data_IF_016401302057
#
_entry.id   IF_016401302057
#
_cell.length_a   1.000
_cell.length_b   1.000
_cell.length_c   1.000
_cell.angle_alpha   90.00
_cell.angle_beta   90.00
_cell.angle_gamma   90.00
#
_symmetry.space_group_name_H-M   'P 1'
#
loop_
_entity.id
_entity.type
_entity.pdbx_description
1 polymer ?
#
# COMPACT_ATOMS: atom_id res chain seq x y z
N UNK A 1 -3.28 -12.53 11.56
CA UNK A 1 -3.27 -12.60 10.37
C UNK A 1 -2.38 -10.95 9.39
N UNK A 2 -1.97 -10.77 8.38
CA UNK A 2 -1.41 -9.75 8.19
C UNK A 2 -1.94 -9.19 7.15
N UNK A 3 -2.42 -8.09 6.60
CA UNK A 3 -2.93 -7.48 6.02
C UNK A 3 -2.07 -6.74 5.20
N UNK A 4 -1.22 -6.71 3.65
CA UNK A 4 -0.63 -6.50 3.14
C UNK A 4 -1.45 -5.12 2.41
N UNK A 5 -0.98 -4.15 2.21
CA UNK A 5 -1.79 -2.38 1.84
C UNK A 5 -0.73 -2.07 0.63
N UNK A 6 -1.02 -2.01 -0.23
CA UNK A 6 0.09 -1.37 -0.77
C UNK A 6 -0.97 -0.65 -2.97
N UNK A 7 -0.41 -0.32 -3.66
CA UNK A 7 -1.20 0.71 -4.52
C UNK A 7 -0.25 2.38 -4.79
N UNK A 8 -0.73 2.64 -6.21
CA UNK A 8 -0.15 4.30 -6.55
C UNK A 8 -0.31 5.01 -5.19
N UNK A 9 0.48 6.15 -5.45
CA UNK A 9 0.29 7.02 -4.95
C UNK A 9 -1.27 7.87 -4.35
N UNK A 10 -1.64 8.73 -3.84
CA UNK A 10 -3.09 9.30 -3.73
C UNK A 10 -3.97 8.37 -3.57
N UNK A 11 -3.86 7.11 -3.90
CA UNK A 11 -5.60 6.05 -3.66
C UNK A 11 -5.80 5.87 -2.62
N UNK A 12 -5.57 6.50 -1.70
CA UNK A 12 -6.28 6.07 -0.22
C UNK A 12 -5.61 5.01 0.54
N UNK A 13 -4.58 4.55 0.10
CA UNK A 13 -3.72 3.09 1.14
C UNK A 13 -4.04 3.46 2.60
N UNK A 14 -3.44 5.01 3.05
CA UNK A 14 -3.59 5.24 4.71
C UNK A 14 -5.15 5.40 5.23
N UNK A 15 -6.05 5.95 4.42
CA UNK A 15 -6.93 6.27 4.97
C UNK A 15 -8.15 4.89 5.24
N UNK A 16 -7.81 3.48 4.34
CA UNK A 16 -8.08 2.36 4.28
C UNK A 16 -7.64 1.79 5.80
N UNK A 17 -6.55 1.95 5.88
CA UNK A 17 -5.31 1.59 6.87
C UNK A 17 -6.11 2.24 8.03
N UNK A 18 -6.37 3.29 8.65
CA UNK A 18 -7.12 3.90 9.58
C UNK A 18 -8.51 3.51 9.51
N UNK A 19 -9.38 3.40 8.48
CA UNK A 19 -10.74 2.34 8.89
C UNK A 19 -10.41 1.27 9.25
N UNK A 20 -9.61 0.19 8.56
CA UNK A 20 -9.10 -1.19 9.11
C UNK A 20 -8.73 -1.15 10.44
N UNK A 21 -7.97 -0.46 11.23
CA UNK A 21 -7.44 -0.17 12.08
C UNK A 21 -8.81 -0.33 13.10
N UNK A 22 -9.54 1.07 12.87
CA UNK A 22 -10.42 1.25 13.30
C UNK A 22 -11.45 0.05 13.84
N UNK A 23 -12.27 -0.70 12.63
CA UNK A 23 -12.84 -1.24 12.89
C UNK A 23 -12.81 -2.75 13.31
N UNK A 24 -11.38 -3.23 13.07
CA UNK A 24 -10.40 -4.73 13.83
C UNK A 24 -9.51 -4.19 14.79
N UNK A 25 -9.27 -3.28 15.09
CA UNK A 25 -8.25 -2.97 16.47
C UNK A 25 -6.86 -3.58 16.07
N UNK A 26 -6.27 -3.99 14.58
CA UNK A 26 -5.10 -4.44 14.27
C UNK A 26 -3.85 -2.91 14.42
N UNK A 27 -3.17 -3.35 14.96
CA UNK A 27 -2.03 -2.24 14.58
C UNK A 27 -1.57 -2.43 13.29
N UNK A 28 -0.72 -0.65 12.82
CA UNK A 28 -0.59 -0.74 11.51
C UNK A 28 0.89 -0.57 11.60
N UNK A 29 1.75 -1.00 10.82
CA UNK A 29 3.02 -0.51 10.36
C UNK A 29 2.86 0.26 8.95
N UNK A 30 3.10 1.35 8.81
CA UNK A 30 3.52 2.52 7.76
C UNK A 30 5.12 2.20 7.63
N UNK A 31 5.09 1.50 5.75
CA UNK A 31 6.29 1.18 5.16
C UNK A 31 7.05 2.87 5.26
N UNK A 32 6.36 3.71 5.04
CA UNK A 32 7.27 5.25 5.30
C UNK A 32 7.70 5.37 6.44
N UNK A 33 7.11 5.23 7.67
CA UNK A 33 7.86 5.78 8.61
C UNK A 33 8.94 4.85 8.84
N UNK A 34 8.94 3.63 8.55
CA UNK A 34 10.59 2.56 8.70
C UNK A 34 11.58 3.51 7.78
N UNK A 35 10.76 3.73 6.30
CA UNK A 35 12.06 4.24 5.74
C UNK A 35 12.53 5.04 6.29
N UNK A 36 11.86 6.35 6.54
CA UNK A 36 12.44 7.66 7.12
C UNK A 36 13.37 7.13 8.28
N UNK A 37 12.52 6.21 9.11
CA UNK A 37 13.29 6.14 10.26
C UNK A 37 15.02 5.14 10.25
N UNK A 38 15.11 4.42 9.43
CA UNK A 38 16.21 3.96 8.69
C UNK A 38 17.51 4.75 7.95
N UNK A 39 16.70 6.02 7.37
CA UNK A 39 17.41 7.18 6.76
C UNK A 39 17.78 7.94 7.63
N UNK A 40 16.99 8.44 8.68
CA UNK A 40 17.41 9.36 9.44
C UNK A 40 18.15 9.13 10.38
N UNK A 41 17.87 7.23 10.64
CA UNK A 41 19.38 7.34 12.20
C UNK A 41 20.89 6.42 11.53
N UNK A 42 20.87 7.39 9.89
CA UNK A 42 21.88 6.66 9.25
C UNK A 42 22.17 5.06 8.89
N UNK A 43 21.31 3.87 9.24
CA UNK A 43 21.51 2.98 8.97
C UNK A 43 21.38 2.37 7.39
N UNK A 44 21.38 3.59 6.55
CA UNK A 44 21.18 3.37 5.04
C UNK A 44 22.03 4.76 4.55
N UNK A 45 22.39 4.32 3.38
CA UNK A 45 22.79 5.57 2.25
C UNK A 45 21.71 6.42 1.55
N UNK A 46 21.20 5.34 1.42
CA UNK A 46 19.79 5.70 0.78
C UNK A 46 18.73 7.12 0.95
N UNK A 47 18.28 7.59 -0.18
CA UNK A 47 17.52 8.68 0.17
C UNK A 47 15.79 8.26 -0.38
N UNK A 48 15.00 9.22 -0.05
CA UNK A 48 13.80 9.42 -0.42
C UNK A 48 13.58 9.27 -1.46
N UNK A 49 14.35 8.92 -2.59
CA UNK A 49 14.22 9.20 -4.30
C UNK A 49 14.99 7.77 -4.58
N UNK A 50 15.66 7.47 -4.12
CA UNK A 50 15.76 5.71 -5.00
C UNK A 50 15.20 4.31 -3.91
N UNK A 51 13.55 4.82 -4.80
CA UNK A 51 12.44 3.90 -4.63
C UNK A 51 12.95 2.44 -4.97
N UNK A 52 13.75 2.01 -6.24
CA UNK A 52 13.74 0.99 -6.36
C UNK A 52 14.87 0.29 -5.69
N UNK A 53 15.75 0.58 -4.91
CA UNK A 53 17.10 0.52 -4.08
C UNK A 53 16.20 0.38 -2.63
N UNK A 54 15.02 1.11 -2.18
CA UNK A 54 14.48 0.91 -0.91
C UNK A 54 14.07 0.03 -1.25
N UNK A 55 12.91 -0.49 -2.39
CA UNK A 55 11.80 -1.66 -1.95
C UNK A 55 12.90 -2.81 -1.84
N UNK A 56 14.04 -3.21 -2.59
CA UNK A 56 15.19 -4.20 -2.27
C UNK A 56 15.76 -4.18 -1.00
N UNK A 57 15.67 -2.56 -0.30
CA UNK A 57 16.14 -3.07 1.07
C UNK A 57 15.37 -3.46 1.97
N UNK A 58 14.26 -2.56 2.01
CA UNK A 58 13.34 -2.58 3.01
C UNK A 58 12.46 -3.84 3.03
N UNK A 59 12.09 -4.42 1.50
CA UNK A 59 11.36 -6.40 2.29
C UNK A 59 12.01 -7.32 2.35
N UNK A 60 12.98 -7.24 2.55
CA UNK A 60 14.01 -8.65 3.12
C UNK A 60 13.27 -8.09 4.68
N UNK A 61 13.17 -6.97 5.29
CA UNK A 61 13.10 -6.27 6.80
C UNK A 61 11.56 -7.09 7.43
N UNK A 62 10.93 -5.96 6.15
CA UNK A 62 9.14 -6.10 6.43
C UNK A 62 8.65 -7.64 6.16
N UNK A 63 9.48 -8.37 5.34
CA UNK A 63 8.94 -10.11 5.66
C UNK A 63 9.26 -10.77 6.67
N UNK A 64 10.60 -10.69 7.33
CA UNK A 64 10.53 -10.96 8.39
C UNK A 64 9.79 -10.68 9.59
N UNK A 65 9.82 -9.09 9.80
CA UNK A 65 8.80 -8.91 10.76
C UNK A 65 7.02 -9.62 10.48
N UNK A 66 6.87 -9.40 8.95
CA UNK A 66 5.61 -10.50 8.91
C UNK A 66 5.33 -11.57 9.35
N UNK A 67 6.88 -12.71 8.99
CA UNK A 67 6.94 -14.10 9.65
C UNK A 67 6.53 -13.48 11.04
N UNK A 68 7.12 -13.18 11.76
CA UNK A 68 7.39 -13.28 13.37
C UNK A 68 6.02 -12.38 13.95
N UNK A 69 4.97 -12.01 13.16
CA UNK A 69 3.77 -11.51 13.76
C UNK A 69 2.97 -12.99 13.39
N UNK A 70 3.17 -13.66 12.36
CA UNK A 70 2.18 -14.68 11.72
C UNK A 70 2.62 -15.96 13.13
N UNK A 71 3.72 -16.02 13.33
CA UNK A 71 4.20 -17.42 14.64
C UNK A 71 3.71 -17.04 15.40
N UNK A 72 3.89 -15.65 16.08
CA UNK A 72 3.34 -15.08 17.30
C UNK A 72 2.04 -15.13 17.37
N UNK A 73 1.39 -15.68 16.39
CA UNK A 73 -0.57 -15.28 16.02
C UNK A 73 -1.07 -14.36 16.47
N UNK A 74 -0.36 -12.98 15.95
CA UNK A 74 -0.39 -11.67 15.96
C UNK A 74 -1.20 -11.10 14.77
N UNK A 75 -2.01 -10.10 15.04
CA UNK A 75 -2.24 -9.62 13.60
C UNK A 75 -1.69 -7.92 13.26
N UNK A 76 -1.53 -7.75 12.37
CA UNK A 76 -0.54 -6.53 11.44
C UNK A 76 -0.97 -6.12 10.40
N UNK A 77 -1.44 -4.76 10.12
CA UNK A 77 -1.61 -3.96 8.30
C UNK A 77 -0.28 -3.71 8.44
N UNK A 78 0.10 -4.04 7.13
CA UNK A 78 1.12 -3.25 6.59
C UNK A 78 0.95 -2.59 5.78
N UNK A 79 1.13 -0.97 5.69
CA UNK A 79 0.95 0.00 4.16
C UNK A 79 1.85 0.47 3.89
N UNK A 80 2.48 0.42 2.59
CA UNK A 80 3.04 1.25 1.99
C UNK A 80 3.27 0.77 0.45
N UNK A 81 4.60 1.33 -0.36
CA UNK A 81 4.78 1.50 -1.37
C UNK A 81 5.64 0.28 -2.00
N UNK A 82 6.45 0.14 -1.08
CA UNK A 82 7.80 -0.61 -1.16
C UNK A 82 7.73 -2.43 -1.12
N UNK A 83 6.46 -3.01 -1.79
CA UNK A 83 6.08 -4.16 -1.34
C UNK A 83 6.19 -4.96 -3.19
N UNK A 84 7.32 -5.80 -3.33
CA UNK A 84 7.55 -6.19 -4.70
C UNK A 84 6.68 -6.74 -4.86
N UNK A 85 6.14 -7.06 -6.64
CA UNK A 85 5.43 -7.40 -7.62
C UNK A 85 5.51 -9.07 -7.05
N UNK A 86 6.18 -9.96 -6.98
CA UNK A 86 6.57 -10.79 -6.97
C UNK A 86 6.58 -11.47 -5.04
N UNK A 87 6.13 -10.68 -4.09
CA UNK A 87 5.89 -10.52 -2.70
C UNK A 87 6.01 -12.22 -2.40
N UNK A 88 4.57 -12.55 -2.97
CA UNK A 88 3.94 -13.64 -2.42
C UNK A 88 5.15 -14.81 -2.66
N UNK A 89 5.76 -14.70 -4.07
CA UNK A 89 7.37 -15.83 -3.76
C UNK A 89 8.37 -15.81 -2.66
N UNK A 90 8.14 -14.45 -1.75
CA UNK A 90 8.91 -14.76 -0.57
C UNK A 90 8.40 -15.29 0.54
N UNK A 91 7.55 -15.58 0.49
CA UNK A 91 6.82 -16.40 1.84
C UNK A 91 6.69 -18.37 1.32
N UNK A 92 6.74 -19.05 2.19
CA UNK A 92 6.52 -20.45 2.37
C UNK A 92 4.83 -20.31 2.36
N UNK A 93 4.12 -21.49 1.73
CA UNK A 93 2.64 -21.61 1.75
C UNK A 93 2.36 -21.42 2.91
N UNK A 94 2.83 -21.91 4.17
CA UNK A 94 2.08 -21.50 5.63
C UNK A 94 1.76 -20.48 5.93
N UNK A 95 2.89 -19.39 5.45
CA UNK A 95 2.60 -18.00 5.94
C UNK A 95 1.91 -17.41 5.14
N UNK A 96 1.78 -17.84 3.94
CA UNK A 96 0.63 -17.28 2.41
C UNK A 96 -0.61 -16.98 3.21
N UNK A 97 -0.92 -18.37 3.48
CA UNK A 97 -2.22 -18.40 4.22
C UNK A 97 -3.04 -17.17 4.96
N UNK A 98 -2.29 -16.46 6.29
CA UNK A 98 -2.42 -15.96 6.97
C UNK A 98 -2.23 -14.37 6.43
N UNK A 99 -1.93 -14.07 5.23
CA UNK A 99 -1.20 -12.82 4.36
C UNK A 99 -2.76 -12.53 3.75
N UNK A 100 -3.03 -11.53 3.81
CA UNK A 100 -4.50 -10.91 2.89
C UNK A 100 -3.44 -9.50 2.33
N UNK A 101 -3.72 -9.76 0.58
CA UNK A 101 -2.89 -8.53 -0.09
C UNK A 101 -4.22 -7.29 -0.90
N UNK A 102 -3.53 -6.41 -0.47
CA UNK A 102 -4.74 -5.55 -1.38
C UNK A 102 -3.40 -4.58 -2.10
N UNK A 103 -3.93 -4.60 -3.70
CA UNK A 103 -3.63 -3.16 -4.29
C UNK A 103 -4.42 -2.64 -4.48
N UNK A 104 -4.25 -1.10 -3.91
CA UNK A 104 -5.37 -0.17 -4.80
C UNK A 104 -4.75 0.63 -5.91
N UNK A 105 -5.65 0.99 -6.80
CA UNK A 105 -5.30 1.46 -8.35
C UNK A 105 -6.80 2.33 -8.37
N UNK A 106 -7.02 3.63 -9.30
CA UNK A 106 -7.67 4.21 -10.04
C UNK A 106 -7.63 3.90 -11.52
N UNK A 107 -8.71 4.13 -11.74
CA UNK A 107 -9.31 4.12 -13.57
C UNK A 107 -8.21 5.06 -14.18
N UNK A 108 -7.98 5.37 -15.11
CA UNK A 108 -7.74 6.37 -15.86
C UNK A 108 -9.11 7.75 -16.14
N UNK A 109 -10.16 7.08 -16.08
CA UNK A 109 -11.52 7.73 -16.16
C UNK A 109 -11.42 9.32 -14.50
N UNK A 110 -11.57 7.70 -13.56
CA UNK A 110 -11.54 8.15 -12.58
C UNK A 110 -10.66 9.32 -12.30
N UNK A 111 -9.37 9.25 -12.49
CA UNK A 111 -8.64 10.05 -11.92
C UNK A 111 -8.97 11.34 -12.73
N UNK A 112 -9.42 11.50 -14.21
CA UNK A 112 -9.34 12.69 -15.10
C UNK A 112 -10.65 13.24 -14.74
N UNK A 113 -11.86 12.65 -13.85
CA UNK A 113 -12.80 13.20 -13.20
C UNK A 113 -12.69 13.88 -11.84
N UNK A 114 -11.86 13.31 -11.01
CA UNK A 114 -11.84 13.54 -10.03
C UNK A 114 -10.44 13.99 -9.48
N UNK A 115 -9.57 14.47 -10.42
CA UNK A 115 -8.38 14.63 -10.04
C UNK A 115 -7.90 16.31 -8.68
N UNK A 116 -9.00 17.31 -9.23
CA UNK A 116 -8.85 18.63 -8.10
C UNK A 116 -9.11 17.14 -6.69
N UNK A 117 -10.23 16.44 -6.63
CA UNK A 117 -10.35 16.41 -5.36
C UNK A 117 -9.36 14.99 -4.50
N UNK A 118 -8.84 14.27 -5.35
CA UNK A 118 -7.55 13.58 -5.01
C UNK A 118 -6.61 14.45 -4.94
N UNK A 119 -6.12 15.69 -5.76
CA UNK A 119 -4.88 16.29 -4.90
C UNK A 119 -5.45 17.11 -3.62
N UNK A 120 -6.71 17.34 -3.48
CA UNK A 120 -6.91 17.94 -2.28
C UNK A 120 -7.25 17.11 -1.20
N UNK A 121 -7.25 16.25 -1.55
CA UNK A 121 -7.42 15.03 -0.46
C UNK A 121 -6.19 14.33 -0.06
N UNK A 122 -5.28 14.61 -0.40
CA UNK A 122 -4.01 13.67 -0.53
C UNK A 122 -2.95 14.11 1.13
N UNK A 123 -3.84 15.40 1.74
CA UNK A 123 -2.71 15.53 2.77
C UNK A 123 -3.99 15.44 3.93
N UNK A 124 -4.63 14.80 3.70
CA UNK A 124 -6.00 14.25 5.15
C UNK A 124 -5.47 13.60 6.52
N UNK A 125 -4.22 12.87 6.21
CA UNK A 125 -3.83 12.14 6.95
C UNK A 125 -2.32 12.30 7.40
N UNK A 126 -2.00 13.12 6.11
CA UNK A 126 -0.20 12.63 6.27
C UNK A 126 -0.09 14.10 5.49
N UNK A 127 1.38 14.75 6.14
CA UNK A 127 1.54 15.96 5.09
C UNK A 127 2.81 15.74 4.60
N UNK A 128 2.38 15.92 3.10
CA UNK A 128 3.19 15.73 1.80
C UNK A 128 4.15 17.02 2.00
N UNK A 129 4.98 16.96 1.77
CA UNK A 129 6.51 18.12 1.63
C UNK A 129 6.31 18.64 0.26
N UNK A 130 5.76 18.08 -1.08
CA UNK A 130 5.72 18.29 -2.31
C UNK A 130 4.98 17.71 -3.25
N UNK A 131 3.74 17.96 -3.28
CA UNK A 131 2.77 17.55 -5.00
C UNK A 131 2.87 17.93 -6.02
N UNK A 132 3.86 18.95 -6.18
CA UNK A 132 4.09 19.93 -7.06
C UNK A 132 3.98 18.88 -8.34
N UNK A 133 4.51 18.03 -8.80
CA UNK A 133 4.94 17.41 -10.09
C UNK A 133 3.38 15.99 -10.30
N UNK A 134 2.58 16.06 -9.39
CA UNK A 134 1.65 14.92 -9.70
C UNK A 134 0.40 15.71 -10.44
N UNK A 135 0.80 15.66 -11.67
CA UNK A 135 -0.24 15.64 -12.64
C UNK A 135 -0.95 14.44 -12.97
N UNK A 136 -1.62 14.45 -13.80
CA UNK A 136 -3.03 13.82 -14.05
C UNK A 136 -1.98 12.14 -14.65
N UNK A 137 -1.13 12.59 -16.21
CA UNK A 137 -0.51 11.96 -16.45
C UNK A 137 0.41 11.30 -15.55
N UNK A 138 1.10 11.70 -14.57
CA UNK A 138 1.72 10.99 -13.73
C UNK A 138 1.06 10.21 -12.88
N UNK A 139 -0.52 10.62 -12.31
CA UNK A 139 -0.90 9.56 -11.47
C UNK A 139 -1.67 7.97 -12.26
N UNK A 140 -1.52 8.52 -13.81
CA UNK A 140 -2.41 7.53 -14.72
C UNK A 140 -1.12 6.18 -14.99
N UNK A 141 -0.07 6.85 -15.39
CA UNK A 141 1.08 5.98 -15.52
C UNK A 141 1.33 5.35 -14.05
N UNK A 142 1.63 5.80 -12.97
CA UNK A 142 1.60 5.28 -11.34
C UNK A 142 0.73 4.17 -11.42
N UNK A 143 -0.85 4.34 -11.47
CA UNK A 143 -2.09 3.54 -11.30
C UNK A 143 -1.77 1.86 -12.08
N UNK A 144 -1.27 2.42 -13.33
CA UNK A 144 -1.16 1.56 -14.75
C UNK A 144 -0.13 0.45 -14.16
N UNK A 145 1.15 1.13 -13.81
CA UNK A 145 2.19 0.31 -13.56
C UNK A 145 1.95 -0.50 -12.19
N UNK A 146 1.55 0.00 -11.03
CA UNK A 146 0.83 -0.66 -10.08
C UNK A 146 -0.23 -2.31 -10.39
N UNK A 147 -1.39 -1.66 -11.37
CA UNK A 147 -1.89 -2.91 -11.51
C UNK A 147 -1.71 -3.49 -12.47
N UNK A 148 -0.41 -3.00 -13.87
CA UNK A 148 0.07 -4.36 -14.78
C UNK A 148 1.01 -5.12 -13.91
N UNK A 149 2.10 -4.49 -12.83
CA UNK A 149 3.23 -5.63 -12.46
C UNK A 149 1.97 -6.24 -11.13
N UNK A 150 1.06 -6.16 -10.83
CA UNK A 150 0.61 -7.36 -9.38
C UNK A 150 -0.07 -8.07 -10.69
N UNK A 151 -0.92 -7.45 -11.23
CA UNK A 151 -1.54 -8.43 -12.30
C UNK A 151 -0.67 -9.46 -13.04
N UNK A 152 0.63 -9.21 -13.21
CA UNK A 152 1.49 -10.06 -14.06
C UNK A 152 1.50 -11.23 -12.99
N UNK A 153 1.04 -11.06 -12.16
CA UNK A 153 1.70 -11.89 -11.15
C UNK A 153 0.52 -12.65 -10.34
N UNK A 154 -0.47 -12.30 -10.72
CA UNK A 154 -1.45 -13.11 -10.25
C UNK A 154 -2.92 -12.54 -9.47
N UNK A 155 -2.15 -11.62 -9.03
CA UNK A 155 -2.74 -10.78 -8.10
C UNK A 155 -3.79 -9.89 -8.44
N UNK A 156 -4.66 -10.07 -7.16
CA UNK A 156 -6.09 -9.14 -7.84
C UNK A 156 -5.97 -7.72 -6.91
N UNK A 157 -6.09 -6.84 -8.06
CA UNK A 157 -5.90 -5.20 -7.81
C UNK A 157 -7.20 -5.17 -7.48
N UNK A 158 -7.68 -4.07 -6.37
CA UNK A 158 -8.80 -3.36 -6.03
C UNK A 158 -8.17 -1.91 -6.91
N UNK A 159 -9.70 -1.90 -8.01
CA UNK A 159 -9.85 -0.73 -8.77
C UNK A 159 -10.62 0.02 -8.11
N UNK A 160 -10.24 1.19 -8.20
CA UNK A 160 -11.23 2.20 -7.83
C UNK A 160 -11.70 3.29 -8.99
N UNK A 161 -13.18 3.07 -9.66
CA UNK A 161 -13.55 3.37 -11.31
C UNK A 161 -15.18 4.24 -10.56
N UNK A 162 -15.36 4.05 -9.54
CA UNK A 162 -16.83 4.94 -9.43
C UNK A 162 -16.68 5.87 -7.75
N UNK A 163 -17.89 5.84 -7.24
CA UNK A 163 -17.73 6.08 -6.11
C UNK A 163 -16.88 5.94 -5.15
N UNK A 164 -15.97 6.56 -4.47
CA UNK A 164 -14.99 5.91 -3.64
C UNK A 164 -15.72 5.63 -2.37
N UNK A 165 -16.79 5.94 -1.82
CA UNK A 165 -17.30 5.40 -0.29
C UNK A 165 -18.08 4.52 -0.93
N UNK A 166 -18.50 4.71 -1.66
CA UNK A 166 -19.27 3.02 -2.18
C UNK A 166 -17.82 1.96 -2.04
N UNK A 167 -16.97 2.38 -3.09
CA UNK A 167 -16.07 1.23 -2.69
C UNK A 167 -14.96 0.86 -1.59
N UNK A 168 -15.28 1.74 -1.12
CA UNK A 168 -14.59 2.05 0.72
C UNK A 168 -15.45 0.78 1.58
N UNK A 169 -16.65 0.83 1.33
CA UNK A 169 -17.29 0.01 2.09
C UNK A 169 -17.47 -1.26 1.16
N UNK A 170 -17.68 -1.73 -0.02
CA UNK A 170 -16.97 -2.94 -0.24
C UNK A 170 -15.92 -3.79 0.42
N UNK A 171 -14.56 -2.63 0.54
CA UNK A 171 -13.60 -3.35 0.40
C UNK A 171 -13.79 -3.60 2.29
N UNK A 172 -14.07 -2.85 2.78
CA UNK A 172 -14.24 -2.93 4.46
C UNK A 172 -15.33 -4.25 4.74
N UNK A 173 -16.62 -4.53 3.97
CA UNK A 173 -17.45 -5.23 4.54
C UNK A 173 -17.29 -6.55 3.24
N UNK A 174 -16.48 -6.57 2.19
CA UNK A 174 -16.61 -7.62 1.64
C UNK A 174 -15.67 -9.03 2.54
N UNK A 175 -16.29 -10.28 2.54
CA UNK A 175 -15.92 -11.59 3.23
C UNK A 175 -14.21 -11.60 2.42
N UNK A 176 -13.31 -10.80 2.11
CA UNK A 176 -11.70 -11.01 1.31
C UNK A 176 -11.16 -10.50 2.63
N UNK A 177 -11.71 -10.07 3.49
CA UNK A 177 -11.02 -10.01 4.66
C UNK A 177 -10.97 -10.71 5.89
N UNK A 178 -11.77 -11.69 6.14
CA UNK A 178 -12.10 -12.66 7.25
C UNK A 178 -11.38 -14.29 6.75
#
# INVERSE_FOLDING_TARGET
MVILITGATHTGKTFLTQRLLEKYNYPYLSVDHLKMGLIRSGNTCLTPLDDEELTLYLWPILREMIKTVIENHQNLIVEGCYIPFDWRQSFEVEYQKDIRFICITMSENYIENHYSEIIKNASIIESRLDDNDCSVEFLQRENRFYREGFCGYGENVSLIDGDYEVWLNEVLTGESFL
#
